data_IF_309871633087
#
_entry.id   IF_309871633087
#
_cell.length_a   1.000
_cell.length_b   1.000
_cell.length_c   1.000
_cell.angle_alpha   90.00
_cell.angle_beta   90.00
_cell.angle_gamma   90.00
#
_symmetry.space_group_name_H-M   'P 1'
#
loop_
_entity.id
_entity.type
_entity.pdbx_description
1 polymer ?
#
# COMPACT_ATOMS: atom_id res chain seq x y z
N UNK A 1 -72.58 -32.78 -15.85
CA UNK A 1 -71.57 -32.90 -16.66
C UNK A 1 -70.43 -32.93 -15.88
N UNK A 2 -69.90 -33.72 -15.66
CA UNK A 2 -68.51 -34.57 -14.51
C UNK A 2 -67.40 -35.24 -15.71
N UNK A 3 -66.50 -34.48 -15.87
CA UNK A 3 -65.22 -35.22 -16.45
C UNK A 3 -64.27 -34.31 -16.57
N UNK A 4 -62.74 -34.91 -16.09
CA UNK A 4 -62.15 -35.51 -15.56
C UNK A 4 -60.51 -35.66 -15.56
N UNK A 5 -60.02 -35.42 -14.10
CA UNK A 5 -58.31 -35.04 -14.43
C UNK A 5 -57.78 -36.38 -15.25
N UNK A 6 -56.69 -35.46 -16.59
CA UNK A 6 -55.54 -36.73 -17.30
C UNK A 6 -54.61 -35.78 -16.50
N UNK A 7 -54.09 -37.00 -15.72
CA UNK A 7 -52.19 -36.76 -15.33
C UNK A 7 -51.23 -37.29 -16.55
N UNK A 8 -50.73 -36.49 -17.51
CA UNK A 8 -49.71 -36.87 -17.82
C UNK A 8 -48.52 -37.84 -17.33
N UNK A 9 -48.09 -39.01 -17.43
CA UNK A 9 -47.27 -40.25 -16.85
C UNK A 9 -46.34 -39.63 -16.72
N UNK A 10 -45.18 -40.72 -16.07
CA UNK A 10 -43.76 -40.58 -15.90
C UNK A 10 -43.03 -41.04 -16.86
N UNK A 11 -42.38 -40.46 -17.70
CA UNK A 11 -41.56 -41.11 -19.13
C UNK A 11 -40.17 -40.98 -18.21
N UNK A 12 -39.12 -42.01 -18.09
CA UNK A 12 -37.94 -41.96 -17.98
C UNK A 12 -37.05 -41.28 -18.99
N UNK A 13 -36.24 -40.36 -18.20
CA UNK A 13 -35.15 -40.38 -18.86
C UNK A 13 -33.77 -40.55 -17.96
N UNK A 14 -33.33 -41.35 -18.08
CA UNK A 14 -31.80 -41.96 -17.81
C UNK A 14 -31.05 -41.16 -16.89
N UNK A 15 -30.55 -41.91 -16.36
CA UNK A 15 -29.14 -41.25 -15.12
C UNK A 15 -28.34 -40.78 -15.98
N UNK A 16 -28.03 -39.57 -15.94
CA UNK A 16 -27.07 -39.01 -16.22
C UNK A 16 -26.35 -38.28 -14.38
N UNK A 17 -25.69 -38.96 -13.93
CA UNK A 17 -25.15 -39.01 -12.01
C UNK A 17 -24.85 -37.67 -12.30
N UNK A 18 -25.46 -36.78 -11.94
CA UNK A 18 -25.73 -35.29 -11.10
C UNK A 18 -25.78 -35.28 -10.22
N UNK A 19 -25.06 -36.02 -9.34
CA UNK A 19 -24.79 -35.83 -7.53
C UNK A 19 -24.86 -34.05 -7.64
N UNK A 20 -25.96 -33.40 -7.44
CA UNK A 20 -25.78 -32.26 -6.98
C UNK A 20 -25.72 -31.96 -5.02
N UNK A 21 -23.97 -31.95 -5.40
CA UNK A 21 -23.46 -31.36 -4.10
C UNK A 21 -24.02 -30.23 -3.81
N UNK A 22 -25.17 -30.38 -2.81
CA UNK A 22 -25.18 -28.71 -1.99
C UNK A 22 -24.31 -29.30 -0.92
N UNK A 23 -23.54 -28.98 -0.91
CA UNK A 23 -22.08 -28.61 0.14
C UNK A 23 -20.89 -28.42 -0.16
N UNK A 24 -20.44 -27.57 -1.54
CA UNK A 24 -19.38 -26.87 -1.01
C UNK A 24 -19.37 -26.03 -0.08
N UNK A 25 -18.38 -26.77 0.50
CA UNK A 25 -17.73 -25.65 1.38
C UNK A 25 -16.68 -25.33 1.00
N UNK A 26 -16.34 -23.96 1.41
CA UNK A 26 -15.08 -22.83 1.32
C UNK A 26 -13.88 -23.95 1.22
N UNK A 27 -13.33 -24.48 0.32
CA UNK A 27 -11.86 -25.10 0.41
C UNK A 27 -10.94 -23.95 0.22
N UNK A 28 -10.66 -23.34 1.32
CA UNK A 28 -9.54 -22.46 1.16
C UNK A 28 -8.42 -23.52 0.80
N UNK A 29 -7.69 -23.66 -0.32
CA UNK A 29 -7.03 -24.15 -1.08
C UNK A 29 -5.40 -23.68 0.47
N UNK A 30 -5.60 -24.87 0.66
CA UNK A 30 -4.18 -24.17 1.86
C UNK A 30 -2.75 -23.90 1.02
N UNK A 31 -1.95 -22.74 1.62
CA UNK A 31 -1.43 -22.22 0.94
C UNK A 31 -0.28 -23.15 0.37
N UNK A 32 0.15 -23.27 -0.88
CA UNK A 32 1.73 -23.76 -1.44
C UNK A 32 2.38 -22.34 -1.77
N UNK A 33 2.97 -21.97 -1.04
CA UNK A 33 4.15 -20.79 -1.31
C UNK A 33 5.18 -21.67 -2.20
N UNK A 34 5.39 -20.62 -2.65
CA UNK A 34 6.47 -20.70 -3.69
C UNK A 34 6.54 -21.24 -5.34
N UNK A 35 6.10 -20.19 -6.06
CA UNK A 35 6.44 -20.80 -8.12
C UNK A 35 7.04 -19.17 -8.39
N UNK A 36 7.12 -18.27 -7.42
CA UNK A 36 6.75 -16.60 -7.57
C UNK A 36 7.66 -15.16 -7.14
N UNK A 37 8.45 -16.14 -5.99
CA UNK A 37 8.92 -15.42 -4.59
C UNK A 37 10.69 -14.56 -5.38
N UNK A 38 11.45 -15.69 -6.63
CA UNK A 38 12.52 -14.98 -6.84
C UNK A 38 12.93 -13.29 -7.10
N UNK A 39 12.50 -12.67 -7.65
CA UNK A 39 12.51 -11.31 -7.97
C UNK A 39 12.40 -10.52 -7.17
N UNK A 40 10.87 -10.60 -6.75
CA UNK A 40 10.30 -9.28 -5.09
C UNK A 40 11.57 -9.86 -4.43
N UNK A 41 11.97 -10.98 -3.73
CA UNK A 41 13.24 -11.31 -2.96
C UNK A 41 14.42 -10.96 -3.52
N UNK A 42 14.75 -10.65 -4.67
CA UNK A 42 15.73 -10.79 -4.39
C UNK A 42 16.19 -8.64 -4.76
N UNK A 43 15.28 -8.30 -5.25
CA UNK A 43 14.81 -6.39 -4.95
C UNK A 43 14.74 -6.24 -3.38
N UNK A 44 14.09 -6.99 -2.92
CA UNK A 44 13.77 -6.18 -1.48
C UNK A 44 15.42 -7.24 -1.14
N UNK A 45 16.28 -7.82 -1.45
CA UNK A 45 17.24 -7.58 -0.87
C UNK A 45 18.32 -7.17 -1.55
N UNK A 46 18.26 -6.34 -2.70
CA UNK A 46 19.16 -5.38 -3.55
C UNK A 46 18.45 -3.74 -3.05
N UNK A 47 17.59 -3.42 -2.97
CA UNK A 47 16.88 -2.18 -2.17
C UNK A 47 17.75 -2.08 -0.17
N UNK A 48 18.65 -2.94 -0.21
CA UNK A 48 18.90 -3.10 1.09
C UNK A 48 20.74 -2.97 1.41
N UNK A 49 20.89 -2.97 0.02
CA UNK A 49 22.43 -2.79 -0.07
C UNK A 49 23.04 -1.05 0.48
N UNK A 50 24.14 -1.04 0.87
CA UNK A 50 25.26 0.25 1.51
C UNK A 50 24.39 1.24 0.99
N UNK A 51 23.56 2.44 1.78
CA UNK A 51 23.87 3.91 2.45
C UNK A 51 24.78 4.52 2.69
N UNK A 52 25.64 5.39 1.61
CA UNK A 52 27.06 5.87 2.75
C UNK A 52 26.95 7.06 2.81
N UNK A 53 26.71 7.60 3.95
CA UNK A 53 26.78 9.28 4.29
C UNK A 53 27.04 10.23 3.80
N UNK A 54 26.58 11.45 3.37
CA UNK A 54 27.01 12.21 3.02
C UNK A 54 27.73 13.38 4.03
N UNK A 55 29.12 13.38 4.20
CA UNK A 55 30.01 14.49 5.17
C UNK A 55 30.46 15.93 4.98
N UNK A 56 29.94 16.89 5.02
CA UNK A 56 30.59 18.04 5.28
C UNK A 56 31.72 17.90 5.53
N UNK A 57 33.04 17.52 4.41
CA UNK A 57 34.06 17.96 4.32
C UNK A 57 34.44 19.55 4.75
N UNK A 58 35.79 19.65 5.41
CA UNK A 58 35.86 21.40 5.84
C UNK A 58 36.10 21.78 4.60
N UNK A 59 35.73 21.65 3.45
CA UNK A 59 35.29 23.01 2.20
C UNK A 59 34.11 22.97 2.03
N UNK A 60 33.32 23.95 1.42
CA UNK A 60 32.35 24.33 1.05
C UNK A 60 31.89 22.52 -0.18
N UNK A 61 32.12 21.88 0.08
CA UNK A 61 31.86 20.82 -0.95
C UNK A 61 31.61 19.39 -0.01
N UNK A 62 30.61 19.02 -0.43
CA UNK A 62 29.89 17.60 0.70
C UNK A 62 31.18 16.63 0.14
N UNK A 63 31.74 15.75 1.03
CA UNK A 63 32.43 14.83 0.58
C UNK A 63 32.36 13.52 1.19
N UNK A 64 32.09 12.34 1.04
CA UNK A 64 31.46 11.19 1.53
C UNK A 64 32.93 10.48 2.50
N UNK A 65 32.88 11.10 4.05
CA UNK A 65 33.68 10.55 4.91
C UNK A 65 32.83 9.65 5.40
N UNK A 66 34.19 8.45 5.75
CA UNK A 66 33.72 7.12 6.18
C UNK A 66 33.46 7.65 7.92
N UNK A 67 32.48 6.83 8.53
CA UNK A 67 31.85 6.46 9.84
C UNK A 67 32.72 5.98 10.33
N UNK A 68 33.53 6.79 11.78
CA UNK A 68 34.02 6.08 12.56
C UNK A 68 32.72 5.46 13.85
N UNK A 69 32.19 5.00 13.32
CA UNK A 69 30.91 4.47 14.64
C UNK A 69 30.87 2.79 13.63
N UNK A 70 31.29 1.60 14.16
CA UNK A 70 31.13 0.49 13.52
C UNK A 70 30.26 -0.61 13.52
N UNK A 71 28.95 0.16 14.99
CA UNK A 71 28.23 -0.32 15.07
C UNK A 71 26.84 -0.60 14.17
N UNK A 72 26.71 0.12 13.08
CA UNK A 72 26.35 -0.01 11.81
C UNK A 72 26.84 0.18 10.37
N UNK A 73 27.26 -1.07 10.32
CA UNK A 73 27.58 -1.45 9.21
C UNK A 73 26.63 -1.76 8.27
N UNK A 74 26.46 -1.53 7.01
CA UNK A 74 25.48 -1.85 6.16
C UNK A 74 24.87 -3.59 5.95
N UNK A 75 25.92 -4.10 6.30
CA UNK A 75 25.97 -5.76 6.36
C UNK A 75 25.05 -5.98 7.60
N UNK A 76 25.27 -5.24 8.61
CA UNK A 76 25.18 -6.12 10.24
C UNK A 76 23.32 -5.75 9.79
N UNK A 77 23.00 -4.49 8.63
CA UNK A 77 21.63 -3.71 8.99
C UNK A 77 20.89 -5.18 7.57
N UNK A 78 21.23 -5.66 6.96
CA UNK A 78 20.98 -6.49 5.91
C UNK A 78 20.69 -7.86 7.00
N UNK A 79 21.74 -8.21 7.35
CA UNK A 79 21.65 -9.83 7.80
C UNK A 79 20.30 -9.66 9.35
N UNK A 80 20.46 -8.47 9.79
CA UNK A 80 19.21 -8.24 11.10
C UNK A 80 17.95 -8.55 10.32
N UNK A 81 17.52 -8.11 9.05
CA UNK A 81 16.51 -7.99 8.40
C UNK A 81 16.15 -8.80 7.45
N UNK A 82 16.95 -9.92 7.15
CA UNK A 82 16.62 -11.22 6.21
C UNK A 82 16.59 -12.16 7.76
N UNK A 83 16.77 -12.16 8.76
CA UNK A 83 16.50 -12.54 10.17
C UNK A 83 15.03 -12.09 10.55
N UNK A 84 14.92 -10.39 10.74
CA UNK A 84 13.24 -10.23 10.83
C UNK A 84 11.91 -10.74 9.94
N UNK A 85 12.58 -10.71 8.33
CA UNK A 85 11.80 -11.52 7.49
C UNK A 85 12.19 -12.81 7.94
N UNK A 86 13.13 -14.11 7.96
CA UNK A 86 12.71 -15.02 8.08
C UNK A 86 11.95 -15.30 9.90
N UNK A 87 11.97 -14.73 10.75
CA UNK A 87 10.95 -15.13 12.02
C UNK A 87 9.96 -14.63 11.61
N UNK A 88 9.81 -13.54 10.84
CA UNK A 88 8.04 -13.06 10.35
C UNK A 88 7.77 -14.11 9.54
N UNK A 89 8.58 -14.99 8.53
CA UNK A 89 8.09 -16.46 7.65
C UNK A 89 7.18 -17.38 8.82
N UNK A 90 8.17 -17.92 9.72
CA UNK A 90 7.95 -18.13 10.67
C UNK A 90 6.86 -18.15 11.51
N UNK A 91 7.15 -17.38 12.18
CA UNK A 91 5.41 -15.94 12.82
C UNK A 91 4.18 -16.47 12.40
N UNK A 92 4.03 -16.20 10.47
CA UNK A 92 3.21 -16.57 9.77
C UNK A 92 2.80 -17.84 9.72
N UNK A 93 3.66 -18.86 10.21
CA UNK A 93 3.22 -20.72 9.84
C UNK A 93 3.08 -20.94 10.90
N UNK A 94 3.02 -20.36 12.33
CA UNK A 94 2.37 -21.00 13.71
C UNK A 94 1.16 -20.73 13.43
N UNK A 95 0.56 -22.18 13.88
CA UNK A 95 -1.11 -22.32 14.04
C UNK A 95 -1.68 -21.24 14.97
N UNK A 96 -2.79 -20.74 14.45
CA UNK A 96 -3.75 -19.62 15.31
C UNK A 96 -4.69 -19.94 16.46
N UNK A 97 -3.44 -20.79 17.26
CA UNK A 97 -4.66 -21.33 19.04
C UNK A 97 -3.55 -20.59 19.97
N UNK A 98 -2.74 -19.91 20.18
CA UNK A 98 -2.13 -19.38 21.19
C UNK A 98 -2.36 -18.08 20.96
N UNK A 99 -3.41 -17.57 22.04
CA UNK A 99 -3.65 -16.39 22.71
C UNK A 99 -2.38 -15.53 23.06
N UNK A 100 -1.22 -16.33 23.57
CA UNK A 100 -0.11 -15.15 24.07
C UNK A 100 0.50 -14.95 22.94
N UNK A 101 0.66 -15.89 21.93
CA UNK A 101 1.39 -15.19 20.52
C UNK A 101 0.62 -13.79 20.28
N UNK A 102 -0.58 -13.97 20.41
CA UNK A 102 -2.00 -12.58 19.75
C UNK A 102 -1.11 -11.56 20.84
N UNK A 103 -1.56 -11.52 21.81
CA UNK A 103 -0.90 -10.42 22.98
C UNK A 103 0.18 -10.12 22.55
N UNK A 104 1.19 -10.80 22.67
CA UNK A 104 2.81 -10.49 22.12
C UNK A 104 2.94 -9.61 21.03
N UNK A 105 1.48 -10.26 19.82
CA UNK A 105 1.84 -9.10 18.46
C UNK A 105 1.36 -7.76 18.71
N UNK A 106 0.47 -7.77 19.83
CA UNK A 106 0.01 -6.47 20.02
C UNK A 106 0.91 -5.71 20.60
N UNK A 107 1.58 -6.15 21.89
CA UNK A 107 2.90 -5.82 21.95
C UNK A 107 3.77 -5.05 21.57
N UNK A 108 4.16 -6.56 20.35
CA UNK A 108 4.81 -6.01 19.40
C UNK A 108 4.89 -4.57 18.81
N UNK A 109 3.17 -4.28 18.01
CA UNK A 109 3.14 -3.57 17.42
C UNK A 109 2.94 -2.32 18.54
N UNK A 110 3.16 -1.85 19.53
CA UNK A 110 3.35 -0.97 20.90
C UNK A 110 5.10 -0.17 20.76
N UNK A 111 5.72 -1.94 20.47
CA UNK A 111 7.26 -1.46 20.81
C UNK A 111 7.68 -0.97 19.12
N UNK A 112 7.15 -1.28 18.39
CA UNK A 112 7.00 -0.76 16.66
C UNK A 112 6.87 0.29 16.40
N UNK A 113 5.76 1.18 17.48
CA UNK A 113 5.32 2.37 17.43
C UNK A 113 6.33 3.23 17.96
N UNK A 114 6.54 2.91 19.55
CA UNK A 114 8.00 3.55 20.23
C UNK A 114 9.42 3.63 19.59
N UNK A 115 9.97 2.33 18.47
CA UNK A 115 10.70 2.30 17.65
C UNK A 115 10.55 3.74 16.38
N UNK A 116 9.58 3.92 16.52
CA UNK A 116 9.43 4.22 15.08
C UNK A 116 9.63 6.27 15.45
N UNK A 117 8.85 6.14 16.63
CA UNK A 117 9.11 7.53 17.59
C UNK A 117 10.49 7.57 17.90
N UNK A 118 11.28 7.00 18.38
CA UNK A 118 12.52 6.82 18.84
C UNK A 118 13.64 7.38 17.26
N UNK A 119 13.15 6.67 16.19
CA UNK A 119 14.47 6.57 15.05
C UNK A 119 14.05 7.91 15.08
N UNK A 120 12.75 8.57 14.68
CA UNK A 120 12.41 9.95 13.99
C UNK A 120 13.14 11.09 14.84
N UNK A 121 13.27 11.01 16.51
CA UNK A 121 13.58 12.14 17.36
C UNK A 121 14.67 12.08 17.05
N UNK A 122 15.56 10.80 17.03
CA UNK A 122 17.08 10.60 17.09
C UNK A 122 17.81 11.22 15.72
N UNK A 123 16.93 11.47 14.70
CA UNK A 123 17.39 11.48 13.28
C UNK A 123 16.81 12.81 12.39
N UNK A 124 15.96 13.33 12.66
CA UNK A 124 15.54 14.02 12.92
C UNK A 124 16.03 15.71 12.63
N UNK A 125 16.97 15.86 13.37
CA UNK A 125 17.78 17.14 13.22
C UNK A 125 18.51 17.36 12.61
N UNK A 126 19.27 15.79 12.28
CA UNK A 126 20.21 15.57 11.17
C UNK A 126 19.58 15.89 10.09
N UNK A 127 18.48 15.55 9.42
CA UNK A 127 18.03 15.66 8.27
C UNK A 127 16.96 16.58 7.41
N UNK A 128 16.73 17.53 8.97
CA UNK A 128 15.48 18.94 8.70
C UNK A 128 16.41 19.51 7.69
N UNK A 129 17.79 19.83 7.91
CA UNK A 129 18.20 20.51 6.92
C UNK A 129 19.13 20.60 5.44
N UNK A 130 18.04 19.21 5.17
CA UNK A 130 18.23 18.25 3.63
C UNK A 130 17.00 18.25 3.23
N UNK A 131 15.67 18.04 3.82
CA UNK A 131 14.35 17.64 3.57
C UNK A 131 13.86 18.97 3.70
N UNK A 132 12.35 19.16 2.79
CA UNK A 132 11.40 19.83 2.97
C UNK A 132 10.43 19.45 2.68
N UNK A 133 10.03 17.74 2.47
CA UNK A 133 8.41 17.31 2.48
C UNK A 133 7.44 17.47 3.39
N UNK A 134 8.27 17.48 4.52
CA UNK A 134 6.95 17.99 5.70
C UNK A 134 6.95 19.83 5.40
N UNK A 135 7.53 20.37 5.40
CA UNK A 135 7.29 21.87 5.39
C UNK A 135 6.79 22.21 3.96
N UNK A 136 6.70 21.55 2.95
CA UNK A 136 5.81 21.36 1.88
C UNK A 136 4.90 21.23 1.76
N UNK A 137 4.15 20.05 2.74
CA UNK A 137 3.09 19.53 2.75
C UNK A 137 2.11 20.96 4.47
N UNK A 138 3.05 21.51 5.14
CA UNK A 138 2.53 21.82 5.73
C UNK A 138 2.46 23.58 5.30
N UNK A 139 3.28 23.85 4.61
CA UNK A 139 2.67 25.58 4.08
C UNK A 139 1.70 25.62 3.01
N UNK A 140 1.47 24.59 2.42
CA UNK A 140 0.45 24.27 1.08
C UNK A 140 -0.65 24.04 1.81
N UNK A 141 -0.80 23.50 2.86
CA UNK A 141 -2.18 23.46 4.11
C UNK A 141 -2.22 24.82 4.74
N UNK A 142 -1.51 25.03 5.31
CA UNK A 142 -1.32 27.14 5.40
C UNK A 142 -2.18 27.52 4.74
N UNK A 143 -1.56 27.68 3.29
CA UNK A 143 -1.73 28.47 2.18
C UNK A 143 -3.37 28.33 2.08
N UNK A 144 -3.76 27.02 1.98
CA UNK A 144 -5.08 26.21 1.47
C UNK A 144 -6.31 26.88 2.55
N UNK A 145 -6.03 27.24 3.83
CA UNK A 145 -6.73 27.14 4.65
C UNK A 145 -7.20 28.38 4.68
N UNK A 146 -5.94 29.17 4.17
CA UNK A 146 -5.90 31.25 4.06
C UNK A 146 -6.51 31.56 3.10
N UNK A 147 -7.15 30.49 1.93
CA UNK A 147 -7.89 30.55 0.64
C UNK A 147 -7.14 31.56 -0.26
N UNK A 148 -5.85 31.29 -0.22
CA UNK A 148 -4.40 31.25 -0.96
C UNK A 148 -4.29 30.22 -1.64
N UNK A 149 -3.31 29.86 -3.03
CA UNK A 149 -2.81 29.46 -3.78
C UNK A 149 -1.97 28.14 -3.43
N UNK A 150 -2.04 26.95 -2.51
CA UNK A 150 -1.29 26.56 -1.85
C UNK A 150 0.18 26.08 -2.40
N UNK A 151 0.25 26.29 -3.57
CA UNK A 151 1.50 25.98 -4.12
C UNK A 151 2.54 27.59 -3.60
N UNK A 152 2.23 28.57 -4.10
CA UNK A 152 2.92 30.04 -4.03
C UNK A 152 3.99 30.18 -2.99
N UNK A 153 3.79 29.30 -2.06
CA UNK A 153 4.96 29.22 -1.05
C UNK A 153 5.94 27.95 -1.23
N UNK A 154 7.74 28.89 -1.05
CA UNK A 154 8.63 27.98 -1.43
C UNK A 154 9.16 27.51 -0.08
N UNK A 155 9.64 26.35 -0.21
CA UNK A 155 10.41 25.99 1.33
C UNK A 155 11.25 26.19 1.70
N UNK A 156 11.97 26.14 2.88
CA UNK A 156 13.56 26.22 3.14
C UNK A 156 14.44 26.19 2.49
N UNK A 157 14.49 25.14 1.23
CA UNK A 157 15.44 24.62 0.31
C UNK A 157 15.37 26.00 -1.22
N UNK A 158 14.17 26.51 -0.66
CA UNK A 158 14.08 26.99 -2.25
C UNK A 158 12.86 26.27 -3.37
N UNK A 159 12.48 25.04 -2.83
CA UNK A 159 11.56 24.17 -3.57
C UNK A 159 10.29 24.70 -3.79
N UNK A 160 9.67 24.51 -4.84
CA UNK A 160 8.26 24.46 -5.05
C UNK A 160 7.75 23.43 -4.32
N UNK A 161 6.65 23.61 -4.12
CA UNK A 161 5.60 22.59 -3.27
C UNK A 161 5.43 21.29 -4.27
N UNK A 162 5.76 19.89 -3.96
CA UNK A 162 6.12 19.45 -4.98
C UNK A 162 4.33 18.21 -4.61
N UNK A 163 3.98 17.95 -3.33
CA UNK A 163 2.94 17.20 -3.11
C UNK A 163 2.06 17.97 -3.94
N UNK A 164 0.96 17.08 -4.61
CA UNK A 164 -0.39 17.21 -5.45
C UNK A 164 -1.62 17.42 -3.90
N UNK A 165 -2.15 18.35 -4.51
CA UNK A 165 -3.84 18.80 -3.73
C UNK A 165 -4.19 17.90 -2.46
N UNK A 166 -4.55 16.48 -3.34
CA UNK A 166 -4.82 15.43 -2.40
C UNK A 166 -4.16 15.02 -1.16
N UNK A 167 -3.07 15.14 -1.37
CA UNK A 167 -1.34 14.93 -0.08
C UNK A 167 -1.60 15.89 0.33
N UNK A 168 -2.09 17.38 0.30
CA UNK A 168 -2.07 18.86 1.25
C UNK A 168 -3.39 18.53 1.96
N UNK A 169 -4.47 18.29 1.09
CA UNK A 169 -5.67 17.83 2.00
C UNK A 169 -5.27 16.55 2.99
N UNK A 170 -4.68 15.30 2.49
CA UNK A 170 -4.66 14.11 3.65
C UNK A 170 -3.30 15.22 4.67
N UNK A 171 -2.91 15.84 4.35
CA UNK A 171 -1.77 16.53 5.76
C UNK A 171 -2.80 17.03 6.79
N UNK A 172 -3.73 18.00 6.37
CA UNK A 172 -4.52 19.16 7.00
C UNK A 172 -4.64 18.63 8.37
N UNK A 173 -5.29 17.81 8.65
CA UNK A 173 -5.73 17.61 10.04
C UNK A 173 -4.70 17.27 11.13
N UNK A 174 -2.58 16.56 10.55
CA UNK A 174 -2.07 16.72 11.51
C UNK A 174 -1.26 17.81 11.40
N UNK A 175 -0.92 18.75 10.70
CA UNK A 175 -1.09 20.22 10.23
C UNK A 175 -1.82 21.00 11.21
N UNK A 176 -3.11 21.01 11.69
CA UNK A 176 -4.28 21.57 12.24
C UNK A 176 -3.90 21.62 13.62
N UNK A 177 -4.01 19.90 14.13
CA UNK A 177 -3.99 19.41 15.59
C UNK A 177 -2.46 19.49 16.18
N UNK A 178 -1.51 19.11 15.27
CA UNK A 178 -0.15 18.58 16.17
C UNK A 178 1.05 20.13 16.16
N UNK A 179 0.46 20.48 14.64
CA UNK A 179 1.31 21.40 14.28
C UNK A 179 2.99 20.43 13.40
N UNK A 180 2.99 19.20 13.80
CA UNK A 180 3.89 18.62 13.20
C UNK A 180 3.43 16.98 12.65
N UNK A 181 3.53 17.31 11.36
CA UNK A 181 3.33 16.33 10.17
C UNK A 181 4.03 14.66 10.22
N UNK A 182 5.13 14.69 11.24
CA UNK A 182 5.44 13.52 11.98
C UNK A 182 4.72 12.49 11.92
N UNK A 183 3.22 12.70 13.04
CA UNK A 183 2.06 12.46 13.01
C UNK A 183 1.67 11.78 12.20
N UNK A 184 1.41 12.23 10.97
CA UNK A 184 0.69 11.52 9.76
C UNK A 184 1.56 10.33 9.82
N UNK A 185 3.07 10.26 9.31
CA UNK A 185 3.58 9.45 9.49
C UNK A 185 3.16 8.40 10.38
N UNK A 186 3.64 8.60 11.50
CA UNK A 186 2.94 7.49 12.60
C UNK A 186 1.64 6.82 12.17
N UNK A 187 0.45 7.86 11.75
CA UNK A 187 -0.61 7.54 12.20
C UNK A 187 -1.06 6.45 10.78
N UNK A 188 -0.02 6.51 9.42
CA UNK A 188 -0.43 5.95 8.24
C UNK A 188 0.56 4.43 8.58
N UNK A 189 1.21 4.55 9.65
CA UNK A 189 2.36 3.28 10.07
C UNK A 189 1.09 2.20 10.99
N UNK A 190 0.76 2.65 11.95
CA UNK A 190 -0.19 2.27 12.59
C UNK A 190 -1.59 1.51 12.15
N UNK A 191 -1.99 2.56 10.93
CA UNK A 191 -3.34 2.11 10.45
C UNK A 191 -2.87 0.63 9.40
N UNK A 192 -2.03 0.91 9.21
CA UNK A 192 -1.09 -0.39 7.96
C UNK A 192 -1.39 -1.76 9.29
N UNK A 193 -0.33 -1.63 10.31
CA UNK A 193 -0.38 -2.75 10.67
C UNK A 193 -1.81 -3.27 11.59
N UNK A 194 -2.71 -1.93 11.87
CA UNK A 194 -3.90 -2.58 12.18
C UNK A 194 -4.91 -3.32 11.66
N UNK A 195 -4.39 -2.53 10.54
CA UNK A 195 -5.56 -3.05 8.80
C UNK A 195 -5.05 -4.44 8.89
N UNK A 196 -3.64 -4.73 8.93
CA UNK A 196 -3.28 -6.34 8.24
C UNK A 196 -3.50 -6.94 9.25
N UNK A 197 -3.80 -6.36 10.62
CA UNK A 197 -3.56 -7.78 11.76
C UNK A 197 -5.24 -7.93 11.58
N UNK A 198 -6.06 -7.01 11.35
CA UNK A 198 -7.79 -7.43 11.24
C UNK A 198 -8.16 -8.30 9.96
N UNK A 199 -7.25 -7.84 8.68
CA UNK A 199 -7.61 -8.96 7.71
C UNK A 199 -6.76 -10.16 7.81
N UNK A 200 -5.63 -10.41 8.50
CA UNK A 200 -4.73 -11.69 8.51
C UNK A 200 -4.49 -11.97 9.40
N UNK A 201 -4.96 -11.84 10.69
CA UNK A 201 -4.28 -11.64 12.17
C UNK A 201 -3.56 -11.04 12.91
N UNK A 202 -3.43 -10.50 14.22
CA UNK A 202 -2.31 -9.57 14.75
C UNK A 202 -0.82 -9.91 14.48
N UNK A 203 -0.04 -11.11 14.19
CA UNK A 203 1.10 -11.39 13.53
C UNK A 203 1.55 -10.75 12.24
N UNK A 204 0.47 -10.79 11.52
CA UNK A 204 0.27 -10.08 10.39
C UNK A 204 0.92 -8.28 10.47
N UNK A 205 -0.18 -8.04 11.22
CA UNK A 205 0.11 -6.63 11.84
C UNK A 205 1.80 -6.13 12.25
N UNK A 206 2.11 -6.74 13.47
CA UNK A 206 2.76 -6.77 13.63
C UNK A 206 4.67 -7.34 13.07
N UNK A 207 4.57 -8.58 12.09
CA UNK A 207 5.56 -8.41 11.15
C UNK A 207 5.57 -7.65 10.16
N UNK A 208 4.42 -6.84 9.57
CA UNK A 208 4.39 -6.07 8.68
C UNK A 208 5.12 -4.74 9.02
N UNK A 209 4.45 -4.11 10.42
CA UNK A 209 5.08 -3.28 11.07
C UNK A 209 6.97 -3.37 11.59
N UNK A 210 7.59 -4.26 11.89
CA UNK A 210 8.58 -4.89 12.02
C UNK A 210 9.79 -4.48 10.68
N UNK A 211 8.83 -5.59 9.93
CA UNK A 211 9.49 -5.28 8.37
C UNK A 211 9.91 -4.18 7.25
N UNK A 212 8.74 -3.38 7.83
CA UNK A 212 8.55 -1.54 7.45
C UNK A 212 9.91 -0.71 8.37
N UNK A 213 9.48 -0.71 9.91
CA UNK A 213 10.83 -0.34 10.74
C UNK A 213 12.01 -1.12 10.69
N UNK A 214 12.26 -2.15 10.60
CA UNK A 214 13.68 -2.67 10.31
C UNK A 214 14.42 -2.07 9.03
N UNK A 215 13.62 -2.04 7.73
CA UNK A 215 14.51 -1.55 6.87
C UNK A 215 14.61 -0.62 6.52
N UNK A 216 15.70 -0.50 6.62
CA UNK A 216 16.70 0.88 6.60
C UNK A 216 16.49 2.22 5.40
N UNK A 217 15.56 1.78 4.58
CA UNK A 217 14.54 2.64 3.43
C UNK A 217 14.07 3.25 4.51
N UNK A 218 12.76 2.33 4.86
CA UNK A 218 11.64 2.79 5.41
C UNK A 218 12.39 3.64 6.45
N UNK A 219 13.59 3.47 7.64
CA UNK A 219 13.85 4.11 8.92
C UNK A 219 14.08 6.05 7.87
N UNK A 220 15.41 5.90 7.22
CA UNK A 220 15.35 7.03 6.35
C UNK A 220 14.12 7.77 5.92
N UNK A 221 13.20 6.86 4.90
CA UNK A 221 11.66 7.15 4.90
C UNK A 221 10.83 8.05 5.67
N UNK A 222 11.52 7.15 7.36
CA UNK A 222 10.26 7.78 8.29
C UNK A 222 11.14 9.09 9.19
N UNK A 223 12.54 9.06 9.03
CA UNK A 223 12.95 10.15 9.41
C UNK A 223 13.18 11.72 8.25
N UNK A 224 13.15 11.29 7.29
CA UNK A 224 12.85 12.60 6.53
C UNK A 224 11.60 13.09 5.68
N UNK A 225 10.48 12.12 6.73
CA UNK A 225 9.34 12.24 6.98
C UNK A 225 8.40 12.55 5.05
N UNK A 226 9.34 11.17 4.72
CA UNK A 226 8.75 10.83 2.88
C UNK A 226 7.32 10.06 3.45
N UNK A 227 6.77 10.85 2.25
CA UNK A 227 5.47 11.21 1.32
C UNK A 227 5.12 9.63 0.83
N UNK A 228 6.28 8.65 0.06
CA UNK A 228 6.10 8.15 -0.79
C UNK A 228 5.81 6.55 -0.26
N UNK A 229 5.69 6.07 0.97
CA UNK A 229 4.95 5.19 1.62
C UNK A 229 4.16 5.39 2.18
N UNK A 230 3.68 6.43 2.74
CA UNK A 230 2.52 7.13 3.46
C UNK A 230 1.73 6.95 2.35
N UNK A 231 2.17 7.60 1.61
CA UNK A 231 0.62 7.27 0.02
C UNK A 231 0.62 5.81 -0.44
N UNK A 232 1.61 5.24 -0.56
CA UNK A 232 1.30 3.71 -0.77
C UNK A 232 0.60 2.78 0.26
N UNK A 233 0.79 3.67 1.51
CA UNK A 233 -0.29 2.67 2.64
C UNK A 233 -1.53 3.31 2.55
N UNK A 234 -1.74 4.85 2.34
CA UNK A 234 -3.29 5.27 2.25
C UNK A 234 -3.82 4.45 0.58
N UNK A 235 -2.88 4.47 -0.22
CA UNK A 235 -4.20 3.78 -1.42
C UNK A 235 -4.15 2.25 -1.32
N UNK A 236 -2.94 1.35 -0.78
CA UNK A 236 -2.86 0.18 -0.25
C UNK A 236 -4.41 -0.13 0.64
N UNK A 237 -4.84 0.51 1.74
CA UNK A 237 -5.75 0.11 2.36
C UNK A 237 -6.91 0.27 1.87
N UNK A 238 -7.17 2.21 1.66
CA UNK A 238 -8.63 2.34 0.52
C UNK A 238 -8.37 1.89 -0.40
N UNK A 239 -8.09 1.46 -1.03
CA UNK A 239 -8.13 0.86 -2.59
C UNK A 239 -8.59 -0.92 -2.13
N UNK A 240 -8.05 -1.76 -0.97
CA UNK A 240 -8.24 -2.67 -0.35
C UNK A 240 -9.83 -2.65 0.31
N UNK A 241 -10.07 -1.49 1.01
CA UNK A 241 -11.42 -1.41 1.93
C UNK A 241 -12.62 -1.22 0.25
N UNK A 242 -12.24 -0.09 -0.55
CA UNK A 242 -13.35 -0.47 -1.71
C UNK A 242 -13.40 -1.49 -2.31
N UNK A 243 -12.19 -2.10 -2.84
CA UNK A 243 -12.48 -3.85 -2.75
C UNK A 243 -13.64 -4.40 -2.01
N UNK A 244 -12.92 -4.41 -1.04
CA UNK A 244 -13.97 -5.42 0.06
C UNK A 244 -15.45 -5.12 0.23
N UNK A 245 -15.74 -3.68 0.50
CA UNK A 245 -16.88 -3.13 0.41
C UNK A 245 -17.76 -3.44 -0.87
N UNK A 246 -17.10 -3.33 -1.99
CA UNK A 246 -17.97 -3.71 -3.33
C UNK A 246 -18.49 -5.21 -3.31
N UNK A 247 -17.78 -5.85 -2.71
CA UNK A 247 -18.35 -7.28 -2.73
C UNK A 247 -19.45 -7.67 -1.67
N UNK A 248 -20.37 -6.53 -1.25
CA UNK A 248 -20.95 -6.98 -0.27
C UNK A 248 -22.67 -6.38 -1.20
N UNK A 249 -23.08 -7.49 -1.42
CA UNK A 249 -24.32 -8.07 -2.40
C UNK A 249 -25.42 -6.50 -2.60
N UNK A 250 -25.61 -6.59 -0.38
CA UNK A 250 -26.56 -5.13 -0.69
C UNK A 250 -25.83 -4.52 0.13
N UNK A 251 -25.56 -3.51 -0.23
CA UNK A 251 -24.78 -2.54 0.82
C UNK A 251 -26.19 -1.42 1.66
N UNK A 252 -26.18 -2.02 2.58
CA UNK A 252 -26.66 -1.16 3.42
C UNK A 252 -26.58 0.35 3.77
N UNK A 253 -27.21 1.32 3.95
CA UNK A 253 -27.36 3.44 4.02
C UNK A 253 -25.90 3.40 4.23
N UNK A 254 -25.67 2.41 5.68
CA UNK A 254 -24.33 2.42 6.44
C UNK A 254 -23.34 2.16 5.32
N UNK A 255 -23.01 1.02 5.04
CA UNK A 255 -22.08 0.22 3.93
C UNK A 255 -21.58 1.27 2.73
N UNK A 256 -22.74 1.42 2.39
CA UNK A 256 -22.84 2.33 0.83
C UNK A 256 -22.01 3.59 1.50
N UNK A 257 -22.26 4.34 2.69
CA UNK A 257 -21.64 5.51 2.99
C UNK A 257 -19.98 5.12 3.31
N UNK A 258 -19.50 4.14 3.93
CA UNK A 258 -18.19 3.29 4.04
C UNK A 258 -17.76 3.69 2.62
N UNK A 259 -18.73 2.61 1.50
CA UNK A 259 -17.91 2.27 0.46
C UNK A 259 -17.58 4.17 -0.57
N UNK A 260 -18.51 5.06 -0.24
CA UNK A 260 -17.88 5.97 -0.58
C UNK A 260 -16.91 6.94 -0.11
N UNK A 261 -17.25 7.12 1.31
CA UNK A 261 -15.64 7.60 1.92
C UNK A 261 -14.61 6.92 1.55
N UNK A 262 -14.50 5.69 1.43
CA UNK A 262 -13.34 5.01 1.39
C UNK A 262 -13.06 4.83 -0.83
N UNK A 263 -13.47 5.15 -0.83
CA UNK A 263 -12.89 5.98 -2.57
C UNK A 263 -13.19 7.66 -2.61
N UNK A 264 -13.01 8.42 -1.89
CA UNK A 264 -12.44 9.61 -1.71
C UNK A 264 -11.64 9.76 -1.08
N UNK A 265 -11.63 8.44 0.18
CA UNK A 265 -10.18 8.72 0.58
C UNK A 265 -9.57 8.10 -0.08
N UNK A 266 -9.52 7.00 -1.43
CA UNK A 266 -8.49 6.98 -2.81
C UNK A 266 -8.31 7.64 -3.45
N UNK A 267 -9.06 8.22 -4.00
CA UNK A 267 -9.38 9.30 -4.67
C UNK A 267 -7.98 10.52 -3.90
N UNK A 268 -8.13 11.07 -2.92
CA UNK A 268 -7.22 11.92 -2.18
C UNK A 268 -5.91 11.24 -2.33
N UNK A 269 -5.25 9.96 -2.04
CA UNK A 269 -3.99 9.50 -2.10
C UNK A 269 -3.74 9.53 -3.35
N UNK A 270 -4.57 9.10 -4.00
CA UNK A 270 -4.22 8.83 -5.35
C UNK A 270 -3.75 10.49 -6.12
N UNK A 271 -4.78 11.37 -5.76
CA UNK A 271 -3.98 12.50 -6.07
C UNK A 271 -2.81 13.25 -5.13
N UNK A 272 -2.15 12.54 -4.63
CA UNK A 272 -1.07 12.89 -3.74
C UNK A 272 -0.23 13.18 -4.48
N UNK A 273 0.23 12.03 -5.04
CA UNK A 273 1.27 12.33 -6.93
C UNK A 273 0.87 11.74 -7.87
N UNK A 274 0.84 12.10 -8.91
CA UNK A 274 1.02 11.76 -10.35
C UNK A 274 1.47 10.33 -10.42
N UNK A 275 2.49 10.06 -10.03
CA UNK A 275 3.25 8.39 -10.45
C UNK A 275 1.92 7.32 -9.54
N UNK A 276 1.15 7.70 -8.63
CA UNK A 276 0.41 6.11 -8.53
C UNK A 276 -0.78 6.50 -9.53
N UNK A 277 -0.76 7.13 -10.50
CA UNK A 277 -1.92 7.22 -11.79
C UNK A 277 -2.16 5.50 -12.19
N UNK A 278 -0.97 4.93 -12.62
CA UNK A 278 -0.93 3.72 -12.66
C UNK A 278 -1.12 3.06 -11.71
N UNK A 279 -1.82 2.68 -10.60
CA UNK A 279 -2.02 2.32 -9.77
C UNK A 279 -4.00 2.33 -9.73
N UNK A 280 -4.43 2.84 -10.47
CA UNK A 280 -5.52 3.02 -10.41
C UNK A 280 -6.31 2.09 -11.72
N UNK A 281 -5.60 2.01 -12.47
CA UNK A 281 -5.90 1.24 -13.94
C UNK A 281 -6.42 -0.83 -13.26
N UNK A 282 -5.27 -1.66 -12.61
CA UNK A 282 -5.19 -2.72 -12.34
C UNK A 282 -6.38 -3.01 -10.97
N UNK A 283 -6.74 -1.56 -10.46
CA UNK A 283 -7.55 -1.88 -9.13
C UNK A 283 -9.09 -1.24 -9.84
N UNK A 284 -9.20 -0.83 -10.72
CA UNK A 284 -10.06 -0.22 -11.35
C UNK A 284 -11.18 -1.80 -12.36
N UNK A 285 -9.96 -1.71 -13.33
CA UNK A 285 -9.58 -3.31 -13.65
C UNK A 285 -10.73 -4.79 -12.90
N UNK A 286 -10.11 -4.48 -12.06
CA UNK A 286 -10.70 -5.68 -11.12
C UNK A 286 -11.82 -5.43 -10.32
N UNK A 287 -12.28 -4.47 -10.19
CA UNK A 287 -13.03 -3.95 -9.47
C UNK A 287 -14.73 -4.11 -10.58
N UNK A 288 -14.48 -3.56 -12.18
CA UNK A 288 -15.11 -3.94 -12.96
C UNK A 288 -15.42 -5.15 -13.64
N UNK A 289 -14.31 -5.74 -13.38
CA UNK A 289 -14.40 -7.61 -13.83
C UNK A 289 -15.67 -8.14 -12.64
N UNK A 290 -15.55 -7.47 -11.38
CA UNK A 290 -15.89 -8.08 -10.15
C UNK A 290 -17.21 -8.30 -10.10
N UNK A 291 -17.22 -6.92 -10.13
CA UNK A 291 -18.79 -6.06 -9.83
C UNK A 291 -19.65 -5.46 -10.39
N UNK A 292 -18.89 -5.35 -11.69
CA UNK A 292 -19.69 -4.31 -13.19
C UNK A 292 -19.87 -3.11 -12.60
N UNK A 293 -20.46 -2.38 -13.82
CA UNK A 293 -20.61 -0.87 -13.59
C UNK A 293 -21.43 -0.25 -12.70
N UNK A 294 -22.02 -0.38 -12.42
CA UNK A 294 -23.29 -0.22 -11.23
C UNK A 294 -22.52 -0.18 -9.96
N UNK A 295 -21.43 -0.75 -9.55
CA UNK A 295 -20.81 -0.36 -8.35
C UNK A 295 -20.00 0.62 -8.30
N UNK A 296 -19.35 0.48 -9.87
CA UNK A 296 -18.33 1.91 -10.70
C UNK A 296 -19.12 3.22 -10.42
N UNK A 297 -20.51 3.35 -10.75
CA UNK A 297 -20.68 4.45 -10.76
C UNK A 297 -20.86 5.44 -9.54
N UNK A 298 -20.64 4.57 -8.10
CA UNK A 298 -21.22 5.18 -6.68
C UNK A 298 -19.41 5.43 -6.43
N UNK A 299 -18.78 4.52 -6.57
CA UNK A 299 -17.38 5.09 -5.98
C UNK A 299 -16.31 5.34 -6.88
N UNK A 300 -16.12 4.73 -8.22
CA UNK A 300 -15.05 4.59 -8.86
C UNK A 300 -15.57 6.01 -9.56
N UNK A 301 -16.48 6.69 -10.28
CA UNK A 301 -16.83 7.79 -11.08
C UNK A 301 -16.60 9.06 -10.31
N UNK A 302 -16.97 9.17 -8.69
CA UNK A 302 -16.61 9.96 -7.75
C UNK A 302 -15.30 10.20 -7.64
N UNK A 303 -15.02 9.30 -7.16
CA UNK A 303 -13.10 9.02 -7.20
C UNK A 303 -12.63 10.12 -8.12
N UNK A 304 -12.67 9.16 -9.12
CA UNK A 304 -11.74 9.41 -10.30
C UNK A 304 -12.10 10.82 -11.07
N UNK A 305 -13.46 11.44 -10.68
CA UNK A 305 -14.15 12.91 -10.75
C UNK A 305 -12.79 13.88 -9.53
N UNK A 306 -13.13 13.28 -8.60
CA UNK A 306 -12.48 14.00 -7.30
C UNK A 306 -11.30 14.14 -7.41
N UNK A 307 -10.36 13.25 -8.03
CA UNK A 307 -9.00 12.61 -8.29
C UNK A 307 -8.71 13.49 -9.59
N UNK A 308 -9.51 13.59 -10.50
CA UNK A 308 -9.56 14.55 -11.83
C UNK A 308 -9.13 16.34 -11.15
N UNK A 309 -9.90 16.61 -10.43
CA UNK A 309 -10.26 17.73 -9.90
C UNK A 309 -9.31 18.29 -8.90
N UNK A 310 -8.67 17.76 -8.14
CA UNK A 310 -7.39 17.81 -7.44
C UNK A 310 -6.18 17.71 -7.71
N UNK A 311 -6.46 17.09 -9.04
CA UNK A 311 -5.03 17.10 -10.08
C UNK A 311 -5.16 18.20 -11.25
N UNK A 312 -6.06 18.60 -11.57
CA UNK A 312 -6.01 19.56 -12.67
C UNK A 312 -6.59 21.02 -12.37
N UNK A 313 -7.13 21.00 -10.99
CA UNK A 313 -7.97 22.39 -10.84
C UNK A 313 -6.69 23.66 -10.18
N UNK A 314 -5.64 23.09 -9.41
CA UNK A 314 -4.40 24.24 -9.49
C UNK A 314 -3.71 24.28 -10.85
N UNK A 315 -3.31 23.46 -11.91
CA UNK A 315 -3.07 23.46 -12.97
C UNK A 315 -3.57 25.16 -14.11
N UNK A 316 -4.78 24.61 -14.10
CA UNK A 316 -5.93 25.33 -14.33
C UNK A 316 -6.24 26.59 -14.10
N UNK A 317 -6.07 26.96 -12.54
CA UNK A 317 -5.52 28.15 -11.73
C UNK A 317 -4.56 29.26 -12.10
N UNK A 318 -3.79 28.39 -12.04
CA UNK A 318 -2.17 28.85 -12.03
C UNK A 318 -1.10 27.67 -12.25
N UNK A 319 -1.24 27.68 -13.76
CA UNK A 319 0.17 26.83 -14.29
C UNK A 319 1.04 27.33 -13.88
N UNK A 320 1.87 28.60 -13.97
CA UNK A 320 3.63 28.96 -13.62
C UNK A 320 3.81 28.35 -12.38
N UNK A 321 2.79 28.51 -11.40
CA UNK A 321 3.02 27.94 -10.02
C UNK A 321 3.07 26.26 -9.73
N UNK A 322 2.47 25.35 -10.26
CA UNK A 322 2.04 24.32 -10.59
C UNK A 322 2.96 23.48 -10.96
N UNK A 323 4.24 23.37 -9.97
CA UNK A 323 5.28 22.66 -10.18
C UNK A 323 5.49 20.90 -10.59
N UNK A 324 3.99 20.39 -10.04
CA UNK A 324 4.33 18.81 -10.22
C UNK A 324 4.29 18.31 -11.85
N UNK A 325 3.48 19.34 -12.58
CA UNK A 325 3.85 19.20 -14.14
C UNK A 325 4.89 19.44 -14.43
N UNK A 326 5.68 20.87 -14.10
CA UNK A 326 7.21 21.29 -14.57
C UNK A 326 8.35 20.19 -14.39
N UNK A 327 8.54 19.65 -13.08
CA UNK A 327 9.13 18.57 -12.71
C UNK A 327 8.88 17.03 -13.10
N UNK A 328 7.64 17.03 -13.33
CA UNK A 328 7.38 15.69 -14.28
C UNK A 328 8.02 15.94 -15.55
N UNK A 329 8.40 16.68 -16.37
CA UNK A 329 9.40 16.94 -17.74
C UNK A 329 10.46 15.81 -17.63
N UNK A 330 10.11 14.56 -18.58
CA UNK A 330 10.75 13.16 -18.87
C UNK A 330 11.87 13.93 -20.25
N UNK A 331 11.97 15.31 -20.13
CA UNK A 331 13.00 15.56 -21.03
C UNK A 331 13.91 16.40 -20.37
N UNK A 332 13.97 17.09 -19.16
CA UNK A 332 14.73 17.75 -18.66
C UNK A 332 15.76 17.27 -17.89
N UNK A 333 15.64 16.22 -17.22
CA UNK A 333 16.67 15.57 -16.55
C UNK A 333 17.61 14.65 -17.53
N UNK A 334 19.22 15.70 -17.66
CA UNK A 334 20.40 15.33 -17.90
C UNK A 334 20.89 13.69 -17.29
N UNK A 335 19.95 12.34 -17.83
CA UNK A 335 20.18 11.39 -17.49
C UNK A 335 21.30 10.69 -18.45
N UNK A 336 22.44 10.31 -17.94
CA UNK A 336 23.61 9.46 -19.00
C UNK A 336 23.13 8.77 -20.03
N UNK A 337 22.14 8.30 -19.50
CA UNK A 337 21.40 7.16 -20.78
C UNK A 337 20.02 8.01 -21.55
N UNK A 338 20.20 8.60 -23.01
CA UNK A 338 18.75 8.57 -23.64
C UNK A 338 18.31 7.76 -23.57
N UNK A 339 16.83 8.23 -23.64
CA UNK A 339 15.92 8.06 -23.99
C UNK A 339 15.41 6.65 -22.25
N UNK A 340 16.47 6.72 -21.27
CA UNK A 340 15.82 6.19 -19.85
C UNK A 340 14.20 6.37 -19.26
N UNK A 341 13.66 7.67 -19.34
CA UNK A 341 12.89 7.85 -19.29
C UNK A 341 11.37 6.82 -19.69
N UNK A 342 11.88 7.26 -20.94
CA UNK A 342 10.63 6.63 -21.79
C UNK A 342 10.77 5.21 -21.85
N UNK A 343 11.71 4.44 -21.90
CA UNK A 343 12.08 3.07 -21.41
C UNK A 343 11.53 3.00 -20.01
N UNK A 344 11.58 3.81 -18.94
CA UNK A 344 10.61 3.67 -17.89
C UNK A 344 9.19 3.39 -18.31
N UNK A 345 8.63 4.65 -18.53
CA UNK A 345 7.45 4.62 -18.79
C UNK A 345 6.84 3.53 -19.59
N UNK A 346 7.30 2.80 -20.61
CA UNK A 346 7.07 2.02 -21.32
C UNK A 346 7.01 0.28 -20.74
N UNK A 347 8.42 0.11 -20.11
CA UNK A 347 8.65 -0.56 -18.88
C UNK A 347 7.08 -1.15 -18.04
N UNK A 348 7.20 0.46 -17.21
CA UNK A 348 5.94 0.52 -16.24
C UNK A 348 4.42 -0.13 -16.96
N UNK A 349 3.96 0.66 -18.29
CA UNK A 349 2.92 0.66 -18.94
C UNK A 349 2.96 -1.04 -19.34
N UNK A 350 3.94 -1.61 -20.06
CA UNK A 350 3.53 -2.99 -20.19
C UNK A 350 3.79 -3.75 -18.80
N UNK A 351 3.88 -3.49 -17.69
CA UNK A 351 3.65 -4.18 -16.56
C UNK A 351 2.70 -4.17 -15.85
N UNK A 352 1.77 -3.06 -16.38
CA UNK A 352 0.65 -2.91 -15.89
C UNK A 352 -0.62 -3.57 -17.01
N UNK A 353 -0.22 -3.12 -18.00
CA UNK A 353 -1.24 -4.19 -19.25
C UNK A 353 -1.15 -5.43 -19.15
N UNK A 354 -0.08 -6.06 -18.88
CA UNK A 354 0.03 -7.48 -18.93
C UNK A 354 -0.19 -8.21 -17.24
N UNK A 355 -0.22 -7.61 -16.62
CA UNK A 355 -0.60 -7.81 -15.03
C UNK A 355 -1.64 -7.46 -14.71
N UNK A 356 -2.77 -6.25 -15.69
CA UNK A 356 -4.23 -6.28 -15.55
C UNK A 356 -5.01 -7.26 -16.43
N UNK A 357 -4.41 -8.00 -17.33
CA UNK A 357 -4.85 -8.99 -17.85
C UNK A 357 -4.86 -10.17 -16.81
N UNK A 358 -3.99 -10.58 -15.89
CA UNK A 358 -3.50 -11.83 -15.22
C UNK A 358 -4.06 -11.19 -14.24
N UNK A 359 -5.03 -10.28 -13.96
CA UNK A 359 -5.27 -10.08 -12.23
C UNK A 359 -6.34 -10.68 -12.37
N UNK A 360 -6.79 -11.48 -10.70
CA UNK A 360 -8.07 -12.13 -10.28
C UNK A 360 -7.72 -11.65 -8.86
N UNK A 361 -7.07 -11.03 -8.09
CA UNK A 361 -7.42 -11.04 -6.71
C UNK A 361 -6.81 -9.30 -6.52
N UNK A 362 -7.04 -8.76 -4.99
CA UNK A 362 -6.89 -7.49 -4.88
C UNK A 362 -4.87 -7.81 -4.75
N UNK A 363 -4.60 -9.02 -3.89
CA UNK A 363 -3.31 -9.07 -3.43
C UNK A 363 -2.50 -9.04 -4.91
N UNK A 364 -2.99 -9.44 -6.33
CA UNK A 364 -2.42 -9.40 -7.11
C UNK A 364 -2.05 -7.59 -7.77
N UNK A 365 -3.53 -6.92 -7.53
CA UNK A 365 -2.95 -5.74 -7.90
C UNK A 365 -1.84 -4.80 -6.98
N UNK A 366 -1.67 -4.82 -5.70
CA UNK A 366 -0.46 -4.41 -5.33
C UNK A 366 0.88 -5.38 -5.51
N UNK A 367 1.07 -6.69 -6.30
CA UNK A 367 2.03 -7.39 -6.45
C UNK A 367 2.34 -6.63 -7.66
N UNK A 368 1.38 -6.28 -9.11
CA UNK A 368 1.92 -5.26 -9.45
C UNK A 368 2.34 -4.03 -9.22
N UNK A 369 1.83 -3.35 -8.68
CA UNK A 369 2.35 -2.44 -8.14
C UNK A 369 3.51 -2.29 -7.56
N UNK A 370 3.89 -3.71 -6.48
CA UNK A 370 5.12 -3.91 -6.09
C UNK A 370 6.28 -3.88 -7.30
N UNK A 371 5.90 -4.50 -8.06
CA UNK A 371 7.29 -4.69 -9.02
C UNK A 371 7.02 -3.70 -10.39
N UNK A 372 6.11 -2.86 -10.65
CA UNK A 372 6.26 -1.80 -10.94
C UNK A 372 7.11 -0.76 -10.66
N UNK A 373 6.28 -0.33 -8.74
CA UNK A 373 7.86 0.29 -8.10
C UNK A 373 9.17 -0.41 -8.15
N UNK A 374 9.30 -1.57 -8.12
CA UNK A 374 10.40 -2.18 -8.20
C UNK A 374 11.10 -2.03 -9.78
N UNK A 375 10.40 -2.02 -10.74
CA UNK A 375 11.04 -1.58 -12.46
C UNK A 375 11.17 -0.07 -12.35
N UNK A 376 10.47 0.55 -11.76
CA UNK A 376 10.39 1.92 -11.86
C UNK A 376 11.93 2.56 -11.19
N UNK A 377 12.33 1.62 -9.86
CA UNK A 377 13.21 2.14 -9.51
C UNK A 377 14.41 1.35 -10.14
N UNK A 378 14.72 0.35 -10.16
CA UNK A 378 16.39 -0.12 -11.53
C UNK A 378 16.50 0.34 -12.68
N UNK A 379 15.35 1.22 -13.28
CA UNK A 379 15.24 1.55 -14.08
C UNK A 379 16.11 3.25 -14.15
N UNK A 380 15.10 4.00 -13.11
CA UNK A 380 16.03 5.39 -12.50
C UNK A 380 17.01 5.23 -12.07
N UNK A 381 17.44 4.44 -11.24
CA UNK A 381 18.64 4.11 -10.45
C UNK A 381 19.88 3.74 -11.51
N UNK A 382 19.44 3.02 -12.65
CA UNK A 382 20.40 2.39 -13.17
C UNK A 382 21.07 4.29 -14.59
N UNK A 383 20.45 5.22 -14.72
CA UNK A 383 20.68 6.49 -15.11
C UNK A 383 21.04 7.54 -14.54
N UNK A 384 21.37 7.28 -13.02
CA UNK A 384 22.01 8.23 -12.19
C UNK A 384 23.24 7.71 -11.77
N UNK A 385 24.13 8.74 -11.44
CA UNK A 385 25.74 8.99 -11.63
C UNK A 385 25.72 8.27 -9.99
N UNK A 386 25.13 8.03 -9.00
CA UNK A 386 25.55 7.46 -7.70
C UNK A 386 24.08 6.50 -7.19
N UNK A 387 24.57 5.35 -7.52
CA UNK A 387 23.53 4.66 -6.59
C UNK A 387 22.86 4.96 -5.40
N UNK A 388 23.82 5.46 -4.68
CA UNK A 388 23.38 6.45 -3.45
C UNK A 388 22.55 7.38 -3.38
N UNK A 389 22.04 8.30 -4.52
CA UNK A 389 21.43 9.35 -4.40
C UNK A 389 20.14 8.48 -4.74
N UNK A 390 20.33 7.21 -5.61
CA UNK A 390 18.97 6.51 -6.06
C UNK A 390 18.17 5.61 -4.91
N UNK A 391 19.07 4.99 -3.57
CA UNK A 391 18.60 4.72 -2.47
C UNK A 391 18.04 5.66 -1.75
N UNK A 392 18.15 6.77 -1.96
CA UNK A 392 17.73 7.83 -0.93
C UNK A 392 16.51 8.17 -1.87
N UNK A 393 15.83 7.72 -3.07
CA UNK A 393 14.54 9.14 -3.25
C UNK A 393 13.72 7.65 -3.37
N UNK A 394 13.00 8.39 -2.55
CA UNK A 394 11.26 7.48 -2.25
C UNK A 394 10.19 6.97 -2.50
N UNK A 395 10.66 6.04 -3.36
CA UNK A 395 9.93 5.02 -3.54
C UNK A 395 9.75 3.27 -3.50
N UNK A 396 11.18 3.14 -2.46
CA UNK A 396 11.37 2.20 -1.52
C UNK A 396 10.29 1.79 -0.73
N UNK A 397 9.88 3.02 0.29
CA UNK A 397 8.72 2.49 0.73
C UNK A 397 7.73 1.89 0.53
N UNK A 398 7.10 2.76 -0.62
CA UNK A 398 5.92 2.56 -1.20
C UNK A 398 5.64 0.72 -1.65
N UNK A 399 7.08 0.91 -2.80
CA UNK A 399 7.59 -0.75 -3.25
C UNK A 399 7.38 -1.83 -2.24
N UNK A 400 8.14 -1.69 -1.04
CA UNK A 400 7.33 -2.24 0.05
C UNK A 400 6.57 -2.78 0.78
N UNK A 401 5.40 -1.20 0.97
CA UNK A 401 4.54 -1.56 1.61
C UNK A 401 3.56 -2.18 -0.07
N UNK A 402 3.20 -2.05 -0.88
CA UNK A 402 2.67 -2.90 -1.95
C UNK A 402 3.19 -4.60 -1.62
N UNK A 403 4.24 -4.16 -1.80
CA UNK A 403 4.77 -6.34 -1.73
C UNK A 403 4.19 -6.60 -0.28
N UNK A 404 4.71 -5.94 0.32
CA UNK A 404 3.88 -6.18 1.60
C UNK A 404 2.28 -6.47 1.74
N UNK A 405 1.46 -6.11 0.88
CA UNK A 405 0.06 -6.24 0.82
C UNK A 405 0.06 -7.39 -0.40
N UNK A 406 0.91 -7.50 -1.37
CA UNK A 406 0.72 -8.32 -2.03
C UNK A 406 1.04 -9.63 -1.62
N UNK A 407 1.74 -10.23 -0.69
CA UNK A 407 1.99 -11.06 0.37
C UNK A 407 1.42 -11.45 1.08
N UNK A 408 0.85 -10.69 2.02
CA UNK A 408 0.05 -10.66 2.65
C UNK A 408 -1.37 -10.94 2.66
N UNK A 409 -2.41 -10.12 1.79
CA UNK A 409 -3.55 -10.69 1.93
C UNK A 409 -4.21 -11.63 1.24
N UNK A 410 -5.30 -12.39 1.45
CA UNK A 410 -5.75 -13.13 1.07
C UNK A 410 -6.22 -13.27 -0.62
N UNK A 411 -5.79 -14.52 -1.10
CA UNK A 411 -6.20 -14.56 -2.36
C UNK A 411 -7.43 -15.15 -2.54
N UNK A 412 -8.10 -14.47 -2.60
CA UNK A 412 -9.90 -14.49 -2.75
C UNK A 412 -9.65 -15.02 -4.20
N UNK A 413 -10.44 -15.97 -4.66
CA UNK A 413 -10.72 -16.09 -6.10
C UNK A 413 -12.64 -16.11 -5.97
N UNK A 414 -13.27 -15.58 -6.84
CA UNK A 414 -14.42 -15.67 -7.65
C UNK A 414 -14.72 -17.15 -7.90
N UNK A 415 -14.95 -17.62 -7.01
CA UNK A 415 -15.86 -18.76 -7.45
C UNK A 415 -17.01 -19.10 -7.07
N UNK A 416 -17.57 -19.01 -8.28
CA UNK A 416 -18.76 -18.81 -8.97
C UNK A 416 -20.22 -19.12 -7.70
N UNK A 417 -21.09 -17.84 -7.60
CA UNK A 417 -22.35 -17.86 -7.13
C UNK A 417 -22.60 -18.46 -5.89
N UNK A 418 -21.94 -18.59 -4.85
CA UNK A 418 -22.21 -19.37 -3.65
C UNK A 418 -22.71 -18.46 -2.76
N UNK A 419 -23.80 -18.25 -2.40
CA UNK A 419 -24.60 -17.12 -1.37
C UNK A 419 -23.44 -16.44 -0.96
N UNK A 420 -23.62 -15.14 -0.60
CA UNK A 420 -22.88 -13.85 -0.53
C UNK A 420 -23.07 -13.64 1.22
N UNK A 421 -23.03 -15.03 1.76
CA UNK A 421 -23.38 -15.57 3.08
C UNK A 421 -22.17 -14.98 3.91
N UNK A 422 -21.66 -13.68 4.19
CA UNK A 422 -20.88 -13.27 5.01
C UNK A 422 -19.51 -13.78 5.30
N UNK A 423 -18.44 -13.56 4.41
CA UNK A 423 -17.47 -13.84 4.32
C UNK A 423 -16.77 -13.31 5.96
N UNK A 424 -17.58 -12.05 6.53
CA UNK A 424 -17.79 -11.26 7.46
C UNK A 424 -17.90 -11.99 8.68
N UNK A 425 -19.05 -12.64 8.54
CA UNK A 425 -19.23 -13.64 9.91
C UNK A 425 -18.96 -14.88 9.77
N UNK A 426 -17.92 -15.13 8.77
CA UNK A 426 -17.16 -16.50 8.95
C UNK A 426 -15.81 -16.03 9.37
N UNK A 427 -15.58 -14.96 9.44
CA UNK A 427 -14.73 -14.32 10.02
C UNK A 427 -14.93 -14.39 11.57
N UNK A 428 -15.91 -13.15 11.64
CA UNK A 428 -16.46 -13.09 13.25
C UNK A 428 -16.90 -14.61 13.96
N UNK A 429 -17.43 -15.33 13.45
CA UNK A 429 -17.68 -17.03 14.22
C UNK A 429 -16.33 -17.66 14.01
N UNK A 430 -15.53 -17.55 13.17
CA UNK A 430 -14.04 -17.57 13.19
C UNK A 430 -13.28 -17.46 14.65
N UNK A 431 -14.04 -15.84 15.46
CA UNK A 431 -13.42 -15.68 16.58
C UNK A 431 -13.98 -15.70 17.35
N UNK A 432 -15.32 -16.08 17.30
CA UNK A 432 -16.93 -16.28 18.33
C UNK A 432 -16.93 -18.03 18.40
N UNK A 433 -16.02 -19.10 17.74
CA UNK A 433 -16.46 -20.34 17.96
C UNK A 433 -15.13 -20.50 19.23
N UNK A 434 -15.00 -21.02 20.33
CA UNK A 434 -14.22 -21.52 21.33
C UNK A 434 -13.53 -22.64 20.64
N UNK A 435 -12.09 -22.80 20.67
CA UNK A 435 -11.77 -24.18 20.17
C UNK A 435 -12.20 -25.29 20.34
N UNK A 436 -12.81 -25.94 19.86
CA UNK A 436 -13.54 -27.52 20.35
C UNK A 436 -12.86 -28.37 21.06
N UNK A 437 -11.60 -27.89 21.23
CA UNK A 437 -10.31 -29.08 22.12
C UNK A 437 -10.59 -29.22 23.44
N UNK A 438 -11.56 -28.19 23.77
CA UNK A 438 -12.28 -28.32 25.35
C UNK A 438 -13.22 -29.99 25.47
N UNK A 439 -13.98 -29.88 24.35
CA UNK A 439 -14.97 -31.09 24.32
C UNK A 439 -14.73 -32.37 23.93
N UNK A 440 -13.23 -32.94 23.55
CA UNK A 440 -12.59 -34.12 23.56
C UNK A 440 -12.08 -34.64 24.99
N UNK A 441 -11.93 -33.98 26.00
CA UNK A 441 -11.66 -34.35 26.94
C UNK A 441 -12.73 -34.72 28.50
N UNK A 442 -13.71 -34.82 27.82
CA UNK A 442 -14.68 -35.06 28.59
C UNK A 442 -15.72 -36.08 27.68
N UNK A 443 -15.07 -37.56 27.54
CA UNK A 443 -15.75 -38.63 26.83
C UNK A 443 -14.50 -39.43 27.33
#
# INVERSE_FOLDING_TARGET
>A
MNLASVRPTDEKFTELGYSRRRGAGWTIHRWHPIKIVPLSLVYALLSWLPIGYLSRGGGDSWNLGPMGNPFWSPGITVVLSVIAFSIALILFNVKRENIWIDLLSILGIIVVMASAYYIYRAYVSHYAPVTDRATALQYGWEELVAGKNPYYRHTQLDNTISPMLGGIILAGPFATLHGDLYWQGLTWLLMTMIFLAVLCGPRAGFISGALLIFSPAMRLEISIQSDGWLNGAALAISGTCVYLLARKSHLSRWWMSAYIAMSLLFALAFSYRFIYAVVALPLIALLWRHFGAKTMMFGAIPAGTLSALLIFTPYFLDPSVYAPFEKASLGTSSTSVPHLPLITAVTCLVITVVGTFLLRTIAGVWGIMGFMSVAFVLLTGWGQHSWYQYLTWAYNGATLVFILFALMLPRIHPTGTASSENFLETLLRRYRQPSTKENIAVQ
#
